data_IF_914255164260
#
_entry.id   IF_914255164260
#
_cell.length_a   1.000
_cell.length_b   1.000
_cell.length_c   1.000
_cell.angle_alpha   90.00
_cell.angle_beta   90.00
_cell.angle_gamma   90.00
#
_symmetry.space_group_name_H-M   'P 1'
#
loop_
_entity.id
_entity.type
_entity.pdbx_description
1 polymer ?
#
# COMPACT_ATOMS: atom_id res chain seq x y z
N UNK A 1 46.38 15.71 -39.09
CA UNK A 1 45.95 16.36 -37.26
C UNK A 1 44.67 17.10 -38.00
N UNK A 2 43.73 16.39 -37.49
CA UNK A 2 41.97 16.84 -37.23
C UNK A 2 41.70 16.85 -35.86
N UNK A 3 42.06 18.38 -35.50
CA UNK A 3 41.86 19.54 -34.98
C UNK A 3 40.34 18.98 -34.71
N UNK A 4 39.48 18.90 -32.67
CA UNK A 4 38.15 18.68 -32.51
C UNK A 4 38.34 20.45 -32.21
N UNK A 5 38.28 21.12 -33.27
CA UNK A 5 37.62 22.15 -33.05
C UNK A 5 35.99 22.31 -33.14
N UNK A 6 36.06 22.59 -31.25
CA UNK A 6 34.29 23.18 -31.05
C UNK A 6 34.11 21.90 -30.42
N UNK A 7 34.81 21.20 -29.83
CA UNK A 7 34.04 19.71 -29.25
C UNK A 7 34.16 20.28 -27.96
N UNK A 8 35.04 20.58 -27.23
CA UNK A 8 35.18 21.02 -25.51
C UNK A 8 34.44 22.26 -25.41
N UNK A 9 34.10 22.99 -26.47
CA UNK A 9 33.06 24.56 -26.26
C UNK A 9 31.26 23.78 -26.22
N UNK A 10 31.49 23.17 -27.26
CA UNK A 10 30.10 22.36 -27.16
C UNK A 10 29.53 21.31 -26.02
N UNK A 11 30.35 20.78 -25.29
CA UNK A 11 30.46 19.96 -24.10
C UNK A 11 30.33 20.94 -23.01
N UNK A 12 30.97 22.38 -23.08
CA UNK A 12 30.94 23.23 -21.79
C UNK A 12 29.77 23.53 -21.50
N UNK A 13 28.89 24.19 -22.98
CA UNK A 13 27.64 24.94 -23.21
C UNK A 13 26.40 23.74 -22.78
N UNK A 14 26.87 22.69 -23.57
CA UNK A 14 25.78 21.89 -22.77
C UNK A 14 25.80 21.41 -21.24
N UNK A 15 26.86 21.23 -20.61
CA UNK A 15 27.28 21.22 -19.27
C UNK A 15 26.31 22.53 -18.32
N UNK A 16 26.38 23.63 -18.90
CA UNK A 16 26.08 24.54 -18.47
C UNK A 16 24.63 25.20 -18.54
N UNK A 17 24.17 24.81 -19.47
CA UNK A 17 22.47 24.15 -19.87
C UNK A 17 21.94 23.19 -18.94
N UNK A 18 22.99 22.13 -18.54
CA UNK A 18 22.01 21.43 -17.71
C UNK A 18 22.18 21.82 -16.10
N UNK A 19 23.07 22.87 -15.66
CA UNK A 19 23.24 23.03 -14.32
C UNK A 19 22.50 24.06 -14.11
N UNK A 20 22.17 25.11 -14.56
CA UNK A 20 21.19 26.20 -14.76
C UNK A 20 19.97 25.15 -14.86
N UNK A 21 19.49 24.83 -15.40
CA UNK A 21 17.69 23.48 -15.62
C UNK A 21 17.98 23.39 -14.17
N UNK A 22 19.69 22.43 -13.48
CA UNK A 22 19.23 22.09 -12.20
C UNK A 22 19.26 22.51 -10.86
N UNK A 23 19.71 23.91 -11.11
CA UNK A 23 19.04 24.63 -10.16
C UNK A 23 18.54 25.24 -10.03
N UNK A 24 17.57 25.59 -11.48
CA UNK A 24 16.57 26.29 -11.50
C UNK A 24 15.09 25.13 -11.16
N UNK A 25 15.69 24.01 -11.14
CA UNK A 25 14.77 22.43 -11.00
C UNK A 25 14.57 22.51 -9.20
N UNK A 26 15.88 22.93 -8.41
CA UNK A 26 15.93 22.83 -7.26
C UNK A 26 15.25 23.89 -6.00
N UNK A 27 15.47 25.17 -6.92
CA UNK A 27 14.03 25.87 -6.32
C UNK A 27 12.94 25.62 -6.91
N UNK A 28 12.35 24.76 -7.32
CA UNK A 28 10.92 24.27 -7.96
C UNK A 28 10.51 23.50 -7.22
N UNK A 29 11.51 22.96 -5.94
CA UNK A 29 11.00 21.57 -5.01
C UNK A 29 9.32 22.32 -4.38
N UNK A 30 8.25 21.70 -5.10
CA UNK A 30 7.36 22.19 -4.05
C UNK A 30 7.07 21.45 -2.39
N UNK A 31 8.07 22.14 -1.56
CA UNK A 31 7.43 21.84 -0.15
C UNK A 31 6.70 20.86 0.18
N UNK A 32 6.06 20.29 -0.13
CA UNK A 32 5.17 19.06 0.57
C UNK A 32 5.17 19.47 2.13
N UNK A 33 4.59 20.55 2.28
CA UNK A 33 3.85 20.68 3.35
C UNK A 33 2.03 19.94 3.77
N UNK A 34 2.07 18.48 3.77
CA UNK A 34 1.43 18.23 4.31
C UNK A 34 -0.04 18.77 5.42
N UNK A 35 -1.06 19.22 4.27
CA UNK A 35 -2.11 19.61 5.14
C UNK A 35 -2.44 19.27 6.48
N UNK A 36 -2.42 18.12 6.63
CA UNK A 36 -1.83 17.26 8.37
C UNK A 36 -1.17 17.05 8.72
N UNK A 37 -0.69 17.13 9.82
CA UNK A 37 0.29 16.25 10.88
C UNK A 37 -0.73 14.76 10.76
N UNK A 38 0.13 13.99 9.61
CA UNK A 38 -0.12 12.13 10.02
C UNK A 38 0.11 12.29 11.02
N UNK A 39 -0.64 11.44 12.16
CA UNK A 39 -0.63 10.56 13.36
C UNK A 39 -0.23 9.15 13.05
N UNK A 40 1.07 8.52 12.28
CA UNK A 40 1.20 7.53 12.55
C UNK A 40 1.28 6.49 13.96
N UNK A 41 0.72 6.82 14.93
CA UNK A 41 0.68 5.84 16.20
C UNK A 41 0.49 4.61 16.29
N UNK A 42 -0.62 4.52 15.89
CA UNK A 42 -1.88 3.38 15.01
C UNK A 42 -0.63 2.62 14.39
N UNK A 43 0.66 2.53 13.29
CA UNK A 43 1.05 2.09 13.02
C UNK A 43 2.48 1.60 13.90
N UNK A 44 3.28 2.19 14.71
CA UNK A 44 4.10 1.95 15.32
C UNK A 44 3.42 1.14 16.55
N UNK A 45 2.32 1.08 17.14
CA UNK A 45 1.50 0.11 17.99
C UNK A 45 2.03 -1.21 17.96
N UNK A 46 2.27 -1.74 18.51
CA UNK A 46 2.65 -3.14 18.75
C UNK A 46 1.64 -4.26 19.27
N UNK A 47 0.40 -3.57 20.05
CA UNK A 47 -0.11 -3.88 20.29
C UNK A 47 -1.57 -4.06 19.34
N UNK A 48 -1.34 -3.68 18.29
CA UNK A 48 -2.32 -3.38 17.50
C UNK A 48 -1.94 -4.90 15.77
N UNK A 49 -1.09 -5.46 16.24
CA UNK A 49 0.00 -6.37 15.32
C UNK A 49 -0.33 -7.48 15.51
N UNK A 50 -1.27 -8.42 14.91
CA UNK A 50 -1.19 -9.91 15.19
C UNK A 50 0.18 -10.47 14.42
N UNK A 51 0.87 -11.34 15.44
CA UNK A 51 2.11 -11.86 14.99
C UNK A 51 1.99 -13.08 14.34
N UNK A 52 1.49 -14.09 14.27
CA UNK A 52 1.41 -15.13 13.74
C UNK A 52 0.62 -14.61 12.19
N UNK A 53 -0.29 -13.73 11.89
CA UNK A 53 -0.82 -12.68 10.73
C UNK A 53 0.16 -12.36 10.06
N UNK A 54 1.24 -11.51 10.46
CA UNK A 54 1.68 -10.59 10.08
C UNK A 54 0.87 -8.99 9.49
N UNK A 55 -0.26 -8.86 10.29
CA UNK A 55 -1.06 -7.79 9.60
C UNK A 55 -0.93 -6.77 10.86
N UNK A 56 -1.10 -5.16 10.42
CA UNK A 56 -1.14 -4.11 11.27
C UNK A 56 -2.86 -3.72 10.76
N UNK A 57 -3.62 -3.64 12.15
CA UNK A 57 -4.90 -3.27 12.59
C UNK A 57 -4.55 -2.00 12.89
N UNK A 58 -5.55 -1.48 12.62
CA UNK A 58 -5.88 0.22 12.96
C UNK A 58 -6.82 0.60 14.14
N UNK A 59 -7.10 -0.51 15.21
CA UNK A 59 -8.36 -0.48 16.57
C UNK A 59 -7.83 -1.27 17.06
N UNK A 60 -7.91 -1.41 18.35
CA UNK A 60 -8.14 -2.58 19.28
C UNK A 60 -9.39 -3.13 18.84
N UNK A 61 -10.55 -2.56 18.65
CA UNK A 61 -11.73 -3.37 18.44
C UNK A 61 -11.57 -4.53 17.06
N UNK A 62 -10.74 -3.83 16.41
CA UNK A 62 -10.80 -4.80 15.06
C UNK A 62 -9.32 -5.52 14.91
N UNK A 63 -8.45 -5.99 15.87
CA UNK A 63 -7.51 -6.84 17.13
C UNK A 63 -8.20 -7.97 17.34
N UNK A 64 -8.96 -7.13 18.25
CA UNK A 64 -9.96 -8.35 19.12
C UNK A 64 -11.16 -9.09 17.82
N UNK A 65 -11.85 -8.83 16.76
CA UNK A 65 -12.78 -9.16 15.98
C UNK A 65 -11.69 -9.91 15.10
N UNK A 66 -10.20 -9.73 14.58
CA UNK A 66 -9.78 -10.37 14.07
C UNK A 66 -8.80 -11.53 14.73
N UNK A 67 -8.59 -11.76 16.01
CA UNK A 67 -8.36 -12.91 16.44
C UNK A 67 -9.59 -13.93 16.80
N UNK A 68 -10.90 -13.65 16.34
CA UNK A 68 -11.85 -14.44 16.28
C UNK A 68 -12.53 -14.50 15.08
N UNK A 69 -11.59 -14.38 14.27
CA UNK A 69 -12.01 -14.85 12.45
C UNK A 69 -11.05 -15.99 12.54
N UNK A 70 -12.01 -16.38 11.30
CA UNK A 70 -11.89 -17.62 10.62
C UNK A 70 -10.63 -17.76 9.87
N UNK A 71 -9.92 -16.95 9.38
CA UNK A 71 -9.16 -16.64 8.91
C UNK A 71 -7.73 -17.02 9.68
N UNK A 72 -7.50 -16.21 10.77
CA UNK A 72 -6.67 -16.24 12.21
C UNK A 72 -6.01 -17.79 12.71
N UNK A 73 -7.63 -18.12 12.52
CA UNK A 73 -7.96 -19.80 13.03
C UNK A 73 -6.86 -20.37 12.38
N UNK A 74 -8.00 -20.68 10.75
CA UNK A 74 -6.64 -20.96 10.01
C UNK A 74 -5.23 -21.48 10.23
N UNK A 75 -4.85 -19.84 10.12
CA UNK A 75 -3.41 -19.67 10.04
C UNK A 75 -2.59 -20.60 11.69
N UNK A 76 -3.53 -20.07 12.82
CA UNK A 76 -2.69 -20.80 13.92
C UNK A 76 -2.76 -22.49 14.27
N UNK A 77 -4.12 -23.28 13.03
CA UNK A 77 -3.74 -24.86 13.40
C UNK A 77 -2.81 -25.24 12.22
N UNK A 78 -2.41 -24.31 11.24
CA UNK A 78 -1.57 -24.90 9.85
C UNK A 78 0.08 -23.97 10.95
N UNK A 79 -0.02 -23.28 11.56
CA UNK A 79 1.14 -23.31 12.61
C UNK A 79 1.65 -24.35 13.66
N UNK A 80 0.76 -24.97 14.45
CA UNK A 80 0.26 -25.99 15.36
C UNK A 80 0.81 -27.15 14.76
N UNK A 81 0.32 -27.11 13.56
CA UNK A 81 0.57 -28.70 12.71
C UNK A 81 1.92 -28.80 11.90
N UNK A 82 2.77 -27.61 12.11
CA UNK A 82 3.68 -27.13 11.37
C UNK A 82 4.69 -27.44 12.33
N UNK A 83 4.64 -27.13 13.35
CA UNK A 83 5.57 -26.90 14.75
C UNK A 83 6.11 -28.52 14.97
N UNK A 84 4.98 -29.15 14.63
CA UNK A 84 4.62 -30.46 14.89
C UNK A 84 5.41 -31.45 14.37
N UNK A 85 5.52 -30.98 12.47
CA UNK A 85 5.83 -31.70 11.43
C UNK A 85 7.29 -30.86 11.34
N UNK A 86 7.91 -29.71 11.77
CA UNK A 86 8.91 -29.06 11.58
C UNK A 86 10.08 -30.40 12.61
N UNK A 87 9.54 -30.13 13.73
CA UNK A 87 10.37 -31.54 15.05
C UNK A 87 10.31 -32.83 14.44
N UNK A 88 9.54 -33.22 13.44
CA UNK A 88 9.98 -34.54 12.31
C UNK A 88 10.44 -34.26 11.61
N UNK A 89 10.46 -33.67 10.90
CA UNK A 89 11.00 -33.15 9.41
C UNK A 89 12.86 -32.96 9.20
N UNK A 90 13.18 -33.54 10.13
CA UNK A 90 15.00 -33.50 9.74
C UNK A 90 15.32 -34.58 8.27
N UNK A 91 14.20 -34.76 7.72
CA UNK A 91 14.60 -35.26 6.57
C UNK A 91 13.49 -34.71 5.39
N UNK A 92 14.56 -34.15 4.17
CA UNK A 92 13.78 -33.78 2.96
C UNK A 92 11.98 -33.40 2.47
N UNK A 93 12.32 -32.26 2.58
CA UNK A 93 11.40 -31.66 1.67
C UNK A 93 11.71 -30.07 0.41
N UNK A 94 12.13 -31.33 -0.91
CA UNK A 94 12.20 -30.93 -2.02
C UNK A 94 11.24 -31.06 -3.02
N UNK A 95 10.38 -30.32 -3.71
CA UNK A 95 8.94 -30.25 -4.23
C UNK A 95 7.71 -30.19 -3.36
N UNK A 96 7.18 -28.76 -2.97
CA UNK A 96 5.82 -28.82 -3.09
C UNK A 96 5.73 -26.89 -3.05
N UNK A 97 5.41 -26.94 -4.25
CA UNK A 97 5.00 -25.87 -4.97
C UNK A 97 3.69 -25.80 -5.03
N UNK A 98 2.71 -25.67 -3.84
CA UNK A 98 1.10 -25.79 -3.86
C UNK A 98 0.96 -24.00 -3.84
N UNK A 99 0.70 -23.91 -4.81
CA UNK A 99 0.75 -21.94 -5.26
C UNK A 99 -1.36 -22.41 -4.36
N UNK A 100 -1.39 -20.99 -3.30
CA UNK A 100 -2.69 -21.24 -2.86
C UNK A 100 -3.44 -20.09 -3.71
N UNK A 101 -4.25 -20.39 -4.29
CA UNK A 101 -4.88 -19.55 -4.81
C UNK A 101 -5.86 -19.11 -3.70
N UNK A 102 -5.99 -18.01 -3.68
CA UNK A 102 -7.44 -17.69 -2.07
C UNK A 102 -8.35 -17.36 -2.79
N UNK A 103 -9.48 -18.79 -3.00
CA UNK A 103 -11.37 -18.24 -3.51
C UNK A 103 -11.42 -17.90 -2.45
N UNK A 104 -11.49 -16.22 -2.33
CA UNK A 104 -12.32 -15.94 -1.40
C UNK A 104 -14.04 -16.47 -1.87
N UNK A 105 -14.41 -17.45 -1.24
CA UNK A 105 -15.73 -17.86 -1.14
C UNK A 105 -16.43 -16.87 -0.81
N UNK A 106 -17.11 -16.08 -1.05
CA UNK A 106 -18.40 -15.16 -0.88
C UNK A 106 -19.67 -16.12 -0.20
N UNK A 107 -19.78 -16.26 0.74
CA UNK A 107 -20.95 -16.96 1.82
C UNK A 107 -21.67 -15.47 1.52
N UNK A 108 -22.47 -15.89 0.71
CA UNK A 108 -23.65 -15.15 0.42
C UNK A 108 -24.68 -15.60 1.56
N UNK A 109 -24.94 -15.50 2.26
CA UNK A 109 -25.85 -15.46 3.35
C UNK A 109 -27.06 -14.46 2.48
N UNK A 110 -28.33 -14.32 2.23
CA UNK A 110 -29.14 -13.97 1.16
C UNK A 110 -29.72 -12.95 2.77
N UNK A 111 -29.54 -11.60 2.24
CA UNK A 111 -30.09 -10.89 2.97
C UNK A 111 -31.19 -10.28 2.73
N UNK A 112 -32.64 -10.63 2.24
CA UNK A 112 -33.76 -10.23 1.54
C UNK A 112 -34.32 -8.87 2.33
N UNK A 113 -33.38 -7.73 2.06
CA UNK A 113 -33.78 -6.63 2.41
C UNK A 113 -32.38 -5.02 2.03
N UNK A 114 -31.98 -5.06 0.88
CA UNK A 114 -31.37 -4.01 0.29
C UNK A 114 -32.09 -3.64 -0.85
N UNK A 115 -32.80 -3.18 -1.45
CA UNK A 115 -32.94 -2.21 -2.38
C UNK A 115 -32.00 -1.40 -2.78
N UNK A 116 -31.35 -1.96 -4.41
CA UNK A 116 -30.32 -1.09 -5.00
C UNK A 116 -31.02 0.30 -5.34
N UNK A 117 -30.98 1.50 -4.76
CA UNK A 117 -30.79 2.56 -4.86
C UNK A 117 -29.78 2.97 -6.56
N UNK A 118 -30.11 2.87 -7.37
CA UNK A 118 -29.24 3.48 -8.84
C UNK A 118 -29.27 4.77 -8.00
N UNK A 119 -27.82 5.26 -8.25
CA UNK A 119 -27.14 6.20 -8.50
C UNK A 119 -27.22 7.31 -9.56
N UNK A 120 -28.19 8.08 -9.73
CA UNK A 120 -28.32 9.12 -10.65
C UNK A 120 -27.53 9.83 -10.35
N UNK A 121 -26.37 10.10 -11.02
CA UNK A 121 -25.46 11.68 -10.79
C UNK A 121 -26.36 12.59 -11.40
N UNK A 122 -27.51 13.40 -10.81
CA UNK A 122 -28.10 14.51 -11.42
C UNK A 122 -27.29 15.57 -10.37
N UNK A 123 -26.74 16.25 -11.77
CA UNK A 123 -25.94 17.64 -11.80
C UNK A 123 -26.87 18.50 -10.37
N UNK A 124 -25.71 18.51 -9.01
CA UNK A 124 -26.19 20.33 -8.23
C UNK A 124 -25.38 21.64 -9.21
N UNK A 125 -26.17 22.46 -9.21
CA UNK A 125 -25.54 23.97 -9.36
C UNK A 125 -25.41 24.56 -8.16
N UNK A 126 -23.98 24.41 -7.96
CA UNK A 126 -23.74 25.94 -6.99
C UNK A 126 -24.02 26.88 -7.38
N UNK A 127 -24.86 27.96 -7.02
CA UNK A 127 -25.23 29.06 -7.03
C UNK A 127 -24.08 30.26 -7.38
N UNK A 128 -23.80 31.04 -8.25
CA UNK A 128 -22.63 32.16 -8.43
C UNK A 128 -24.05 33.66 -8.18
N UNK A 129 -24.01 33.32 -6.99
CA UNK A 129 -24.51 34.84 -5.90
C UNK A 129 -23.53 35.94 -6.92
N UNK A 130 -24.48 36.76 -7.67
CA UNK A 130 -24.00 38.66 -7.35
C UNK A 130 -22.83 38.68 -6.92
N UNK A 131 -21.65 39.46 -7.74
CA UNK A 131 -21.73 40.69 -6.98
C UNK A 131 -21.06 41.77 -8.60
N UNK A 132 -22.14 42.87 -9.11
CA UNK A 132 -21.32 43.99 -9.53
C UNK A 132 -20.58 44.37 -10.81
#
# INVERSE_FOLDING_TARGET
>A
MFGLFGLRAYYETTQAAFEAKATAAALLRPTYAPDRTYDDSHITNRSLYCDPCGVQLLSAQDVALHEKGKRHKKKLRAIASQTIATALAGLDNTTYDGGNHDDNADDERENPAAKRVKHTTAGTPYDAADNA
#
